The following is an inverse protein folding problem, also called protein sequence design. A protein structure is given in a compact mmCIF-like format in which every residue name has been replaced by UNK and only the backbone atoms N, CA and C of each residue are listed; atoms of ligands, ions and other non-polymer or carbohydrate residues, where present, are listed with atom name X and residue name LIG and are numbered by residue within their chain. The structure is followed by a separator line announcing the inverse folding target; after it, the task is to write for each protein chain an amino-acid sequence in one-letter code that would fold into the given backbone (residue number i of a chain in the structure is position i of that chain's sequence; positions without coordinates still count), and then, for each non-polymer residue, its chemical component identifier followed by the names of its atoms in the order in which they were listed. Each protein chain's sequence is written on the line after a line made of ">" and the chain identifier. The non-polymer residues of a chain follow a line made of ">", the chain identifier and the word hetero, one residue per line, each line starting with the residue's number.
data_IF_139698350816
#
_entry.id   IF_139698350816
#
_cell.length_a   1.000
_cell.length_b   1.000
_cell.length_c   1.000
_cell.angle_alpha   90.00
_cell.angle_beta   90.00
_cell.angle_gamma   90.00
#
_symmetry.space_group_name_H-M   'P 1'
#
loop_
_entity.id
_entity.type
_entity.pdbx_description
1 polymer ?
#
# COMPACT_ATOMS: atom_id res chain seq x y z
N UNK A 1 0.50 -22.08 2.58
CA UNK A 1 -0.59 -21.58 3.67
C UNK A 1 -1.20 -20.17 2.84
N UNK A 2 -2.24 -20.41 2.54
CA UNK A 2 -3.19 -19.28 2.11
C UNK A 2 -3.07 -18.74 3.83
N UNK A 3 -3.11 -17.07 3.54
CA UNK A 3 -3.18 -16.18 4.45
C UNK A 3 -4.90 -16.27 4.94
N UNK A 4 -5.17 -15.74 6.18
CA UNK A 4 -6.55 -15.25 6.00
C UNK A 4 -6.80 -13.84 5.74
N UNK A 5 -8.11 -13.94 5.76
CA UNK A 5 -8.38 -12.53 5.57
C UNK A 5 -8.26 -11.72 6.31
N UNK A 6 -8.33 -11.13 7.39
CA UNK A 6 -8.06 -10.41 8.25
C UNK A 6 -6.53 -9.91 8.40
N UNK A 7 -5.85 -10.80 8.30
CA UNK A 7 -4.34 -10.97 8.28
C UNK A 7 -3.86 -9.99 6.76
N UNK A 8 -4.98 -10.69 5.62
CA UNK A 8 -4.02 -9.38 4.19
C UNK A 8 -4.84 -8.30 4.61
N UNK A 9 -6.22 -8.01 5.08
CA UNK A 9 -6.66 -6.88 5.80
C UNK A 9 -5.55 -5.80 6.36
N UNK A 10 -4.69 -6.50 7.52
CA UNK A 10 -3.71 -5.85 8.02
C UNK A 10 -2.45 -5.36 7.36
N UNK A 11 -2.49 -6.44 6.36
CA UNK A 11 -0.94 -6.17 5.09
C UNK A 11 -1.28 -4.94 4.46
N UNK A 12 -2.45 -5.10 4.21
CA UNK A 12 -2.96 -3.57 3.77
C UNK A 12 -2.23 -1.88 4.06
N UNK A 13 -3.47 -2.19 5.04
CA UNK A 13 -2.75 -0.90 6.04
C UNK A 13 -1.48 -0.57 6.46
N UNK A 14 -0.57 -1.91 6.46
CA UNK A 14 0.59 -1.78 6.93
C UNK A 14 1.61 -1.23 5.66
N UNK A 15 1.09 -1.86 4.42
CA UNK A 15 1.58 -1.39 2.97
C UNK A 15 1.33 -0.12 2.98
N UNK A 16 0.18 0.35 3.42
CA UNK A 16 -0.32 2.27 3.14
C UNK A 16 0.60 2.88 3.92
N UNK A 17 0.94 2.47 5.41
CA UNK A 17 1.42 3.09 6.49
C UNK A 17 2.92 3.20 5.62
N UNK A 18 3.09 1.94 5.30
CA UNK A 18 4.98 1.87 5.04
C UNK A 18 5.09 3.05 3.56
N UNK A 19 4.03 2.92 2.35
CA UNK A 19 4.24 4.28 1.18
C UNK A 19 4.31 5.25 1.63
N UNK A 20 3.19 5.81 2.74
CA UNK A 20 3.56 6.93 3.23
C UNK A 20 4.90 7.53 4.25
N UNK A 21 5.38 6.78 4.74
CA UNK A 21 6.57 6.67 5.42
C UNK A 21 7.90 6.86 4.14
N UNK A 22 7.79 6.01 3.23
CA UNK A 22 8.63 6.34 1.86
C UNK A 22 8.96 7.88 1.73
N UNK A 23 7.23 8.25 1.32
CA UNK A 23 7.02 9.92 0.78
C UNK A 23 7.57 10.81 1.96
N UNK A 24 7.27 10.99 2.92
CA UNK A 24 7.21 11.38 4.02
C UNK A 24 9.22 11.51 4.37
N UNK A 25 9.92 10.19 4.59
CA UNK A 25 11.07 10.29 4.29
C UNK A 25 11.44 10.96 3.54
N UNK A 26 11.68 10.79 2.59
CA UNK A 26 11.94 11.52 1.01
C UNK A 26 12.15 13.31 1.30
N UNK A 27 11.01 13.29 1.34
CA UNK A 27 10.54 14.73 1.95
C UNK A 27 11.41 15.13 3.16
N UNK A 28 11.73 14.59 4.28
CA UNK A 28 12.46 14.76 5.44
C UNK A 28 14.10 14.82 5.16
N UNK A 29 14.18 14.27 3.90
CA UNK A 29 15.86 14.74 3.43
C UNK A 29 16.22 15.75 3.66
N UNK A 30 15.26 17.04 3.07
CA UNK A 30 15.81 18.22 2.56
C UNK A 30 16.31 18.48 0.81
N UNK A 31 16.23 19.40 0.04
CA UNK A 31 16.09 19.22 -1.14
C UNK A 31 17.51 18.92 -1.56
N UNK A 32 18.51 19.82 -0.77
CA UNK A 32 20.26 19.67 -1.37
C UNK A 32 20.37 18.15 -1.12
N UNK A 33 19.65 17.14 -0.62
CA UNK A 33 20.25 16.06 -0.41
C UNK A 33 19.23 15.02 -1.15
N UNK A 34 18.41 15.09 -2.13
CA UNK A 34 17.54 14.20 -2.96
C UNK A 34 18.36 14.66 -4.31
N UNK A 35 18.50 13.28 -4.32
CA UNK A 35 19.31 13.54 -5.78
C UNK A 35 18.78 11.99 -6.76
N UNK A 36 18.99 12.46 -8.48
CA UNK A 36 18.57 11.42 -8.85
C UNK A 36 18.49 9.58 -8.23
N UNK A 37 19.72 9.58 -7.76
CA UNK A 37 19.88 8.31 -7.42
C UNK A 37 18.38 7.72 -6.22
N UNK A 38 18.64 8.79 -5.38
CA UNK A 38 17.79 8.97 -4.06
C UNK A 38 16.19 8.93 -4.71
N UNK A 39 15.73 9.74 -5.83
CA UNK A 39 14.39 9.31 -6.36
C UNK A 39 14.17 8.22 -7.21
N UNK A 40 14.96 7.72 -7.65
CA UNK A 40 14.99 6.08 -8.27
C UNK A 40 14.81 5.18 -7.53
N UNK A 41 15.83 4.95 -6.25
CA UNK A 41 15.44 4.09 -5.42
C UNK A 41 14.29 4.12 -4.39
N UNK A 42 13.46 4.95 -4.18
CA UNK A 42 12.42 5.46 -3.33
C UNK A 42 11.76 5.36 -4.28
N UNK A 43 11.70 5.32 -5.39
CA UNK A 43 10.58 4.79 -6.92
C UNK A 43 10.54 3.55 -7.09
N UNK A 44 11.08 2.62 -7.25
CA UNK A 44 11.58 1.45 -7.27
C UNK A 44 10.93 0.68 -5.89
N UNK A 45 11.44 1.39 -4.60
CA UNK A 45 10.69 0.65 -3.47
C UNK A 45 9.30 0.95 -3.01
N UNK A 46 8.77 2.04 -3.94
CA UNK A 46 7.20 2.54 -3.63
C UNK A 46 6.52 1.29 -4.54
N UNK A 47 7.17 0.99 -6.27
CA UNK A 47 6.40 0.04 -7.07
C UNK A 47 5.88 -0.68 -6.93
N UNK A 48 7.67 -1.83 -6.08
CA UNK A 48 7.32 -2.86 -5.43
C UNK A 48 6.08 -2.83 -3.65
N UNK A 49 6.07 -2.01 -3.74
CA UNK A 49 5.01 -1.87 -2.60
C UNK A 49 3.88 -2.09 -3.20
N UNK A 50 3.61 -0.91 -4.03
CA UNK A 50 2.09 -1.29 -4.93
C UNK A 50 1.87 -1.92 -5.51
N UNK A 51 2.58 -3.32 -6.16
CA UNK A 51 2.43 -4.54 -6.65
C UNK A 51 2.04 -5.68 -5.64
N UNK A 52 2.52 -5.88 -4.76
CA UNK A 52 2.38 -6.13 -3.73
C UNK A 52 0.67 -6.10 -2.73
N UNK A 53 0.90 -4.42 -2.74
CA UNK A 53 -0.82 -4.62 -2.48
C UNK A 53 -1.81 -4.81 -3.18
N UNK A 54 -1.55 -4.24 -4.35
CA UNK A 54 -2.89 -4.84 -5.51
C UNK A 54 -3.10 -6.37 -5.69
N UNK A 55 -1.86 -7.18 -5.66
CA UNK A 55 -1.92 -8.55 -6.02
C UNK A 55 -2.71 -9.01 -4.53
N UNK A 56 -2.54 -8.77 -2.79
CA UNK A 56 -3.20 -9.01 -1.82
C UNK A 56 -4.72 -8.29 -2.25
N UNK A 57 -5.18 -7.59 -2.66
CA UNK A 57 -6.06 -6.48 -3.02
C UNK A 57 -7.15 -7.81 -4.07
N UNK A 58 -6.52 -8.10 -4.92
CA UNK A 58 -6.87 -9.31 -5.81
C UNK A 58 -7.23 -10.66 -5.24
N UNK A 59 -6.35 -10.98 -3.98
CA UNK A 59 -6.89 -12.35 -3.45
C UNK A 59 -8.14 -11.62 -2.38
N UNK A 60 -7.45 -11.11 -1.84
CA UNK A 60 -8.98 -10.76 -1.07
C UNK A 60 -10.31 -10.53 -2.04
N UNK A 61 -10.49 -9.77 -3.11
CA UNK A 61 -11.52 -9.98 -3.42
C UNK A 61 -12.01 -11.06 -4.11
N UNK A 62 -10.94 -12.18 -4.22
CA UNK A 62 -10.84 -13.55 -5.53
C UNK A 62 -11.80 -13.93 -4.40
N UNK A 63 -11.02 -14.08 -3.07
CA UNK A 63 -11.45 -15.40 -2.28
C UNK A 63 -12.17 -15.24 -0.86
N UNK A 64 -12.50 -13.94 -0.89
CA UNK A 64 -13.14 -13.40 0.15
C UNK A 64 -14.32 -12.43 0.33
N UNK A 65 -14.67 -12.00 -1.04
CA UNK A 65 -15.58 -10.65 -1.20
C UNK A 65 -16.91 -10.82 -0.40
N UNK A 66 -17.17 -11.99 -0.73
CA UNK A 66 -18.84 -12.34 0.55
C UNK A 66 -18.76 -11.89 1.73
N UNK A 67 -17.69 -11.75 2.42
CA UNK A 67 -17.48 -11.41 3.76
C UNK A 67 -17.02 -9.93 3.74
N UNK A 68 -15.95 -9.65 2.60
CA UNK A 68 -14.91 -8.34 2.77
C UNK A 68 -16.06 -7.16 2.21
N UNK A 69 -17.18 -7.25 1.32
CA UNK A 69 -18.14 -6.58 0.88
C UNK A 69 -18.86 -5.82 2.25
N UNK A 70 -18.53 -5.89 3.64
CA UNK A 70 -19.15 -5.77 4.61
C UNK A 70 -18.55 -5.31 5.56
N UNK A 71 -17.16 -5.09 5.55
CA UNK A 71 -15.79 -4.60 6.20
C UNK A 71 -15.44 -3.57 5.66
N UNK A 72 -15.22 -2.86 6.47
CA UNK A 72 -14.68 -1.11 6.68
C UNK A 72 -13.59 -1.18 5.59
N UNK A 73 -12.58 -2.20 5.25
CA UNK A 73 -11.63 -1.94 4.20
C UNK A 73 -12.25 -2.17 2.81
N UNK A 74 -13.48 -2.15 2.21
CA UNK A 74 -14.26 -2.06 1.52
C UNK A 74 -15.38 -0.69 1.08
N UNK A 75 -15.90 -0.60 2.76
CA UNK A 75 -17.56 0.21 2.49
C UNK A 75 -16.55 1.94 2.96
N UNK A 76 -15.26 1.89 3.09
CA UNK A 76 -14.76 3.51 3.40
C UNK A 76 -13.44 3.15 2.30
N UNK A 77 -13.78 2.69 1.19
CA UNK A 77 -12.92 2.80 0.07
C UNK A 77 -11.41 2.70 0.21
N UNK A 78 -10.88 1.97 0.94
CA UNK A 78 -9.43 1.93 1.74
C UNK A 78 -8.26 1.61 0.72
N UNK A 79 -9.11 1.10 -0.34
CA UNK A 79 -8.12 1.24 -1.59
C UNK A 79 -8.18 2.21 -2.34
N UNK A 80 -9.10 2.98 -2.82
CA UNK A 80 -9.03 4.36 -3.81
C UNK A 80 -8.66 5.19 -2.60
N UNK A 81 -8.06 5.16 -1.57
CA UNK A 81 -7.57 6.33 -0.09
C UNK A 81 -6.02 6.39 -0.58
N UNK A 82 -5.59 5.14 -0.70
CA UNK A 82 -4.28 4.85 -1.07
C UNK A 82 -4.11 5.06 -2.50
N UNK A 83 -4.77 5.26 -3.58
CA UNK A 83 -4.32 5.91 -5.01
C UNK A 83 -4.37 7.01 -4.72
N UNK A 84 -5.18 7.95 -4.41
CA UNK A 84 -5.17 9.26 -3.90
C UNK A 84 -4.09 9.84 -3.12
N UNK A 85 -3.34 9.16 -2.30
CA UNK A 85 -2.65 9.87 -1.35
C UNK A 85 -1.28 10.04 -1.53
N UNK A 86 -0.99 9.48 -3.06
CA UNK A 86 0.34 9.52 -3.52
C UNK A 86 0.39 9.81 -4.84
#
# INVERSE_FOLDING_TARGET
>A
MSMDMDCLILAQDDLQTKMSNVWENTQKLGKENITVTTVDVRLQRLEKMWEKFEKQHDELRAKFWDKLKTKEYITENSAGLAEDTY
#
